data_IF_924174884191
#
_entry.id   IF_924174884191
#
_cell.length_a   1.000
_cell.length_b   1.000
_cell.length_c   1.000
_cell.angle_alpha   90.00
_cell.angle_beta   90.00
_cell.angle_gamma   90.00
#
_symmetry.space_group_name_H-M   'P 1'
#
loop_
_entity.id
_entity.type
_entity.pdbx_description
1 polymer ?
#
# COMPACT_ATOMS: atom_id res chain seq x y z
N UNK A 1 0.15 -12.85 17.94
CA UNK A 1 -0.59 -12.05 19.06
C UNK A 1 -1.47 -12.32 20.06
N UNK A 2 -1.84 -13.50 20.00
CA UNK A 2 -2.58 -13.40 21.34
C UNK A 2 -1.97 -14.66 22.35
N UNK A 3 -0.94 -14.91 22.19
CA UNK A 3 0.21 -15.87 22.63
C UNK A 3 1.08 -14.82 23.73
N UNK A 4 1.23 -13.69 22.67
CA UNK A 4 2.47 -13.08 23.32
C UNK A 4 2.17 -12.19 24.40
N UNK A 5 2.67 -12.33 25.21
CA UNK A 5 2.01 -11.19 26.80
C UNK A 5 2.29 -9.46 26.10
N UNK A 6 1.22 -8.72 26.72
CA UNK A 6 1.43 -7.30 26.01
C UNK A 6 1.05 -6.88 24.28
N UNK A 7 1.22 -8.05 23.45
CA UNK A 7 0.92 -7.77 22.30
C UNK A 7 -0.49 -6.96 21.65
N UNK A 8 -0.40 -5.96 20.98
CA UNK A 8 -1.72 -5.10 20.47
C UNK A 8 -1.50 -5.73 19.16
N UNK A 9 -2.91 -5.42 17.72
CA UNK A 9 -2.56 -5.95 16.60
C UNK A 9 -3.48 -4.36 16.47
N UNK A 10 -2.47 -3.81 14.93
CA UNK A 10 -3.46 -2.63 14.01
C UNK A 10 -3.30 -2.67 12.71
N UNK A 11 -4.25 -2.32 11.94
CA UNK A 11 -3.70 -2.65 10.10
C UNK A 11 -3.79 -1.47 9.92
N UNK A 12 -2.90 -1.07 8.47
CA UNK A 12 -2.40 -0.09 8.17
C UNK A 12 -2.82 -0.33 6.86
N UNK A 13 -3.14 0.65 6.37
CA UNK A 13 -3.54 0.83 4.33
C UNK A 13 -2.82 2.28 4.16
N UNK A 14 -2.35 1.93 2.90
CA UNK A 14 -1.17 2.85 1.84
C UNK A 14 -2.56 3.18 1.16
N UNK A 15 -2.65 4.57 1.37
CA UNK A 15 -3.42 5.41 0.29
C UNK A 15 -2.72 5.37 -1.31
N UNK A 16 -3.42 4.96 -2.63
CA UNK A 16 -2.68 5.58 -3.79
C UNK A 16 -1.80 4.84 -3.99
N UNK A 17 -0.91 3.48 -3.02
CA UNK A 17 -0.19 2.68 -3.26
C UNK A 17 0.87 2.84 -4.43
N UNK A 18 0.23 2.55 -5.87
CA UNK A 18 0.38 2.64 -7.24
C UNK A 18 0.90 3.99 -7.63
N UNK A 19 -0.01 5.01 -7.41
CA UNK A 19 -0.19 6.48 -8.06
C UNK A 19 0.90 7.00 -7.65
N UNK A 20 1.46 6.95 -6.82
CA UNK A 20 2.62 7.65 -5.62
C UNK A 20 4.11 7.48 -6.18
N UNK A 21 4.03 5.85 -7.18
CA UNK A 21 5.32 5.00 -7.83
C UNK A 21 5.98 6.26 -8.87
N UNK A 22 7.25 6.69 -9.00
CA UNK A 22 7.34 6.74 -10.56
C UNK A 22 7.42 5.28 -11.62
N UNK A 23 7.32 5.85 -12.70
CA UNK A 23 7.81 4.74 -13.50
C UNK A 23 8.91 5.42 -14.56
N UNK A 24 10.05 4.84 -14.03
CA UNK A 24 11.68 5.39 -14.83
C UNK A 24 11.34 4.87 -16.27
N UNK A 25 10.47 4.00 -16.49
CA UNK A 25 10.12 3.81 -18.47
C UNK A 25 8.74 4.20 -18.97
N UNK A 26 8.08 5.38 -19.04
CA UNK A 26 6.71 5.64 -19.59
C UNK A 26 6.02 4.49 -20.31
N UNK A 27 4.91 4.38 -19.70
CA UNK A 27 3.77 3.58 -20.66
C UNK A 27 3.16 4.72 -21.52
N UNK A 28 2.76 4.27 -22.59
CA UNK A 28 1.68 5.17 -23.40
C UNK A 28 0.02 4.94 -23.26
N UNK A 29 -1.10 5.39 -22.66
CA UNK A 29 -2.14 5.07 -23.82
C UNK A 29 -3.12 5.96 -23.84
N UNK A 30 -3.30 5.53 -25.15
CA UNK A 30 -4.88 6.43 -26.19
C UNK A 30 -5.91 6.32 -25.46
N UNK A 31 -6.45 7.49 -26.22
CA UNK A 31 -7.96 7.50 -25.41
C UNK A 31 -8.74 8.50 -26.46
N UNK A 32 -10.09 8.33 -27.08
CA UNK A 32 -10.68 9.08 -27.80
C UNK A 32 -11.15 10.12 -27.12
N UNK A 33 -10.95 11.22 -28.13
CA UNK A 33 -10.92 12.51 -27.33
C UNK A 33 -13.09 12.76 -27.02
N UNK A 34 -13.90 11.71 -27.23
CA UNK A 34 -15.18 11.51 -27.38
C UNK A 34 -15.11 11.06 -25.72
N UNK A 35 -14.45 10.28 -25.77
CA UNK A 35 -14.47 9.99 -24.30
C UNK A 35 -13.87 9.97 -23.36
N UNK A 36 -13.31 11.54 -23.14
CA UNK A 36 -12.82 11.95 -22.22
C UNK A 36 -13.98 13.20 -21.84
N UNK A 37 -14.14 13.10 -20.74
CA UNK A 37 -15.10 14.09 -20.21
C UNK A 37 -14.86 15.47 -20.69
N UNK A 38 -15.92 15.99 -20.74
CA UNK A 38 -15.20 17.80 -21.56
C UNK A 38 -14.87 18.31 -20.25
N UNK A 39 -14.98 18.63 -18.86
CA UNK A 39 -14.24 19.30 -17.96
C UNK A 39 -12.58 19.18 -17.79
N UNK A 40 -12.30 18.02 -18.29
CA UNK A 40 -10.91 17.64 -18.51
C UNK A 40 -10.37 18.09 -19.68
N UNK A 41 -11.21 17.80 -20.98
CA UNK A 41 -10.49 18.28 -22.28
C UNK A 41 -10.33 19.80 -21.81
N UNK A 42 -11.14 20.67 -21.56
CA UNK A 42 -11.40 22.27 -21.06
C UNK A 42 -10.05 22.32 -20.16
N UNK A 43 -9.88 21.83 -19.05
CA UNK A 43 -8.76 21.91 -18.19
C UNK A 43 -7.12 21.65 -18.26
N UNK A 44 -7.33 20.65 -19.41
CA UNK A 44 -6.33 20.39 -20.35
C UNK A 44 -5.56 20.90 -21.09
N UNK A 45 -6.44 21.30 -21.72
CA UNK A 45 -6.50 22.01 -23.37
C UNK A 45 -6.35 20.71 -24.32
N UNK A 46 -7.22 20.16 -23.77
CA UNK A 46 -7.29 18.80 -24.87
C UNK A 46 -7.60 19.03 -26.42
N UNK A 47 -8.73 19.80 -26.77
CA UNK A 47 -8.99 20.12 -28.26
C UNK A 47 -7.89 20.79 -28.72
N UNK A 48 -8.21 19.92 -30.10
CA UNK A 48 -7.25 20.02 -31.50
C UNK A 48 -6.00 19.60 -30.97
N UNK A 49 -5.23 18.65 -29.86
CA UNK A 49 -4.55 17.95 -30.29
C UNK A 49 -4.65 16.33 -30.09
N UNK A 50 -5.81 16.26 -31.12
CA UNK A 50 -6.27 14.80 -31.19
C UNK A 50 -5.42 14.38 -32.71
N UNK A 51 -5.35 12.98 -33.16
CA UNK A 51 -5.16 12.88 -34.21
C UNK A 51 -6.08 12.88 -35.12
N UNK A 52 -6.17 12.39 -36.54
CA UNK A 52 -6.68 12.60 -37.96
C UNK A 52 -7.85 11.27 -37.66
N UNK A 53 -7.57 10.75 -36.43
CA UNK A 53 -8.59 9.66 -36.36
C UNK A 53 -9.16 9.88 -34.60
N UNK A 54 -9.48 10.80 -33.96
CA UNK A 54 -9.70 11.61 -32.71
C UNK A 54 -9.02 11.03 -31.51
N UNK A 55 -8.06 9.93 -32.16
CA UNK A 55 -6.79 9.84 -30.34
C UNK A 55 -6.20 10.64 -29.90
N UNK A 56 -6.18 11.06 -28.44
CA UNK A 56 -5.18 11.70 -27.62
C UNK A 56 -4.23 10.40 -27.58
N UNK A 57 -2.83 10.65 -27.03
CA UNK A 57 -1.91 10.05 -26.58
C UNK A 57 -1.47 10.67 -25.15
N UNK A 58 -1.26 9.62 -24.15
CA UNK A 58 -0.88 10.00 -22.76
C UNK A 58 0.24 9.45 -22.48
N UNK A 59 1.41 9.97 -21.68
CA UNK A 59 2.49 9.43 -21.35
C UNK A 59 2.28 8.78 -19.74
N UNK A 60 2.05 8.08 -19.76
CA UNK A 60 1.81 7.29 -17.92
C UNK A 60 3.10 7.57 -17.30
N UNK A 61 3.89 8.41 -16.26
CA UNK A 61 5.09 8.48 -15.74
C UNK A 61 4.67 7.99 -14.14
N UNK A 62 3.74 7.63 -13.67
CA UNK A 62 3.63 6.62 -12.60
C UNK A 62 2.37 5.72 -12.66
N UNK A 63 2.80 4.87 -11.43
CA UNK A 63 2.18 3.60 -11.60
C UNK A 63 0.74 3.89 -11.14
N UNK A 64 -0.05 3.02 -12.19
CA UNK A 64 -1.91 3.03 -12.12
C UNK A 64 -1.98 1.85 -12.20
N UNK A 65 -3.31 1.65 -11.96
CA UNK A 65 -3.96 0.27 -11.59
C UNK A 65 -3.95 -0.58 -12.93
N UNK A 66 -3.74 -1.63 -13.18
CA UNK A 66 -3.56 -2.22 -14.46
C UNK A 66 -2.19 -2.48 -14.94
N UNK A 67 -1.80 -1.34 -14.63
CA UNK A 67 -0.08 -1.87 -15.78
C UNK A 67 0.74 -2.70 -14.73
N UNK A 68 1.05 -3.65 -15.13
CA UNK A 68 1.94 -4.62 -14.64
C UNK A 68 3.12 -4.58 -13.86
N UNK A 69 3.79 -3.58 -14.27
CA UNK A 69 5.30 -3.47 -13.72
C UNK A 69 4.74 -2.29 -12.59
N UNK A 70 3.42 -1.42 -12.47
CA UNK A 70 3.59 -1.13 -11.02
C UNK A 70 3.34 -0.97 -9.84
N UNK A 71 2.67 -2.95 -9.59
CA UNK A 71 2.84 -3.26 -8.28
C UNK A 71 4.53 -3.91 -8.09
N UNK A 72 5.21 -3.92 -9.41
CA UNK A 72 6.61 -4.75 -9.23
C UNK A 72 7.50 -3.25 -8.54
N UNK A 73 7.27 -2.06 -9.10
CA UNK A 73 7.96 -0.89 -9.02
C UNK A 73 7.30 -0.43 -7.54
N UNK A 74 6.15 -0.49 -6.88
CA UNK A 74 5.99 -0.03 -5.92
C UNK A 74 6.37 -0.76 -4.48
N UNK A 75 6.44 -2.20 -4.77
CA UNK A 75 6.70 -3.05 -4.10
C UNK A 75 8.49 -3.21 -3.58
N UNK A 76 8.98 -2.79 -4.53
CA UNK A 76 10.55 -2.64 -4.79
C UNK A 76 10.89 -1.65 -3.43
N UNK A 77 10.41 -0.63 -4.00
CA UNK A 77 10.80 1.12 -3.12
C UNK A 77 9.76 0.77 -1.63
N UNK A 78 9.24 -0.17 -1.51
CA UNK A 78 8.44 -0.08 -0.14
C UNK A 78 9.96 -1.23 0.56
N UNK A 79 9.92 -2.08 -0.14
CA UNK A 79 10.93 -3.38 0.66
C UNK A 79 11.86 -2.25 1.18
N UNK A 80 12.52 -1.44 0.14
CA UNK A 80 13.82 -1.28 0.34
C UNK A 80 13.92 0.20 1.81
N UNK A 81 12.86 0.76 1.21
CA UNK A 81 12.48 1.58 2.73
C UNK A 81 12.07 0.42 4.04
N UNK A 82 11.69 -0.06 3.98
CA UNK A 82 11.41 -1.08 4.83
C UNK A 82 13.00 -1.88 5.54
N UNK A 83 13.42 -2.29 4.85
CA UNK A 83 14.90 -2.74 4.92
C UNK A 83 15.88 -1.93 5.45
N UNK A 84 16.44 -0.90 5.13
CA UNK A 84 16.66 0.30 5.55
C UNK A 84 16.72 0.83 7.02
N UNK A 85 15.42 0.79 7.23
CA UNK A 85 14.92 0.95 8.50
C UNK A 85 15.08 -0.13 9.70
N UNK A 86 15.69 -1.59 9.27
CA UNK A 86 16.20 -2.43 10.12
C UNK A 86 14.60 -3.36 9.83
N UNK A 87 13.75 -3.71 8.78
CA UNK A 87 13.16 -4.36 8.87
C UNK A 87 13.29 -5.55 7.66
N UNK A 88 12.99 -6.65 8.05
CA UNK A 88 13.34 -7.52 7.21
C UNK A 88 12.17 -8.70 6.96
N UNK A 89 12.45 -9.02 5.40
CA UNK A 89 11.10 -10.47 5.84
C UNK A 89 11.83 -11.78 5.94
N UNK A 90 11.13 -12.69 6.50
CA UNK A 90 10.98 -14.10 7.13
C UNK A 90 10.98 -14.71 6.21
N UNK A 91 12.61 -15.19 5.98
CA UNK A 91 12.62 -16.85 5.27
C UNK A 91 11.87 -17.64 4.74
N UNK A 92 11.13 -18.08 5.37
CA UNK A 92 10.39 -18.96 4.96
C UNK A 92 8.82 -18.79 4.95
N UNK A 93 8.56 -17.24 5.63
CA UNK A 93 7.19 -17.31 5.18
C UNK A 93 6.96 -15.96 4.55
N UNK A 94 7.08 -15.76 2.95
CA UNK A 94 7.08 -14.73 2.23
C UNK A 94 5.27 -13.53 2.71
N UNK A 95 5.85 -12.31 2.79
CA UNK A 95 5.39 -11.22 3.17
C UNK A 95 4.89 -11.19 4.53
N UNK A 96 5.72 -12.22 5.75
CA UNK A 96 6.00 -12.24 7.29
C UNK A 96 6.91 -11.39 7.00
N UNK A 97 7.14 -9.81 7.88
CA UNK A 97 8.55 -9.27 8.20
C UNK A 97 8.05 -9.05 9.93
N UNK A 98 9.63 -8.81 10.08
CA UNK A 98 9.93 -8.02 11.55
C UNK A 98 11.01 -7.30 11.23
N UNK A 99 11.48 -7.06 12.69
CA UNK A 99 12.14 -5.82 12.83
C UNK A 99 13.76 -6.91 13.50
N UNK A 100 14.74 -6.06 13.27
CA UNK A 100 15.91 -6.50 13.94
C UNK A 100 16.08 -6.69 15.41
N UNK A 101 15.46 -5.55 15.89
CA UNK A 101 15.21 -6.04 17.47
C UNK A 101 14.01 -5.25 18.14
N UNK A 102 13.33 -4.56 17.40
CA UNK A 102 11.55 -4.12 17.96
C UNK A 102 10.95 -5.56 18.13
N UNK A 103 9.76 -5.67 19.10
CA UNK A 103 8.91 -6.31 19.36
C UNK A 103 8.09 -5.83 18.60
N UNK A 104 8.07 -5.96 16.84
CA UNK A 104 7.12 -5.73 15.95
C UNK A 104 6.96 -6.85 14.81
N UNK A 105 6.33 -7.65 14.46
CA UNK A 105 6.00 -7.86 13.13
C UNK A 105 4.56 -7.59 12.44
N UNK A 106 4.87 -7.69 11.15
CA UNK A 106 3.31 -7.56 10.09
C UNK A 106 3.59 -8.33 9.46
N UNK A 107 2.43 -8.72 8.73
CA UNK A 107 2.03 -9.46 7.55
C UNK A 107 1.67 -8.23 6.30
N UNK A 108 2.34 -7.97 4.97
CA UNK A 108 2.37 -7.26 3.88
C UNK A 108 1.69 -7.87 3.12
N UNK A 109 0.32 -7.18 2.50
CA UNK A 109 -0.22 -8.21 1.35
C UNK A 109 -0.83 -6.92 0.58
N UNK A 110 0.31 -6.16 -0.20
CA UNK A 110 0.19 -5.51 -1.57
C UNK A 110 0.74 -4.21 -0.31
N UNK A 111 -0.50 -3.40 -0.03
CA UNK A 111 -1.05 -2.10 0.51
C UNK A 111 -1.46 -2.26 2.08
N UNK A 112 -1.60 -3.05 2.38
CA UNK A 112 -2.06 -3.78 3.36
C UNK A 112 -1.25 -4.03 4.61
N UNK A 113 -0.99 -3.63 5.68
CA UNK A 113 -0.19 -4.03 6.65
C UNK A 113 -1.34 -4.95 7.70
N UNK A 114 -0.92 -5.93 8.42
CA UNK A 114 -1.90 -6.42 10.00
C UNK A 114 -0.48 -6.39 11.01
N UNK A 115 -0.37 -5.40 11.49
CA UNK A 115 0.96 -5.16 12.70
C UNK A 115 0.49 -5.61 13.78
N UNK A 116 1.45 -6.90 14.47
CA UNK A 116 1.70 -7.31 15.51
C UNK A 116 2.50 -6.42 16.47
N UNK A 117 2.89 -5.82 17.72
CA UNK A 117 3.28 -5.34 18.11
C UNK A 117 3.40 -5.31 19.55
N UNK A 118 4.27 -4.80 20.32
CA UNK A 118 4.35 -5.04 22.11
C UNK A 118 5.32 -3.34 22.45
N UNK A 119 4.26 -2.34 22.87
CA UNK A 119 4.84 -1.26 22.93
C UNK A 119 4.54 -0.48 21.70
N UNK A 120 3.68 0.76 21.99
CA UNK A 120 3.17 1.55 20.97
C UNK A 120 4.23 2.39 20.13
N UNK A 121 4.99 2.62 21.16
CA UNK A 121 6.65 3.03 20.35
C UNK A 121 6.96 2.52 19.16
N UNK A 122 6.82 1.09 18.86
CA UNK A 122 7.53 0.49 18.15
C UNK A 122 6.09 0.36 16.42
N UNK A 123 5.33 0.46 16.69
CA UNK A 123 4.16 0.66 15.56
C UNK A 123 4.37 1.98 15.11
N UNK A 124 4.24 3.12 16.07
CA UNK A 124 4.63 4.62 15.92
C UNK A 124 5.89 4.44 14.86
N UNK A 125 7.17 4.07 15.31
CA UNK A 125 8.22 3.99 14.19
C UNK A 125 7.84 3.76 12.74
N UNK A 126 7.16 2.52 12.41
CA UNK A 126 6.80 1.58 11.65
C UNK A 126 6.06 2.74 10.95
N UNK A 127 4.83 3.38 11.63
CA UNK A 127 3.90 4.36 11.07
C UNK A 127 4.71 5.84 10.36
N UNK A 128 5.95 6.52 11.59
CA UNK A 128 6.44 7.43 10.94
C UNK A 128 7.36 7.24 9.79
N UNK A 129 8.08 5.82 9.46
CA UNK A 129 8.46 5.75 8.25
C UNK A 129 7.97 5.34 6.85
N UNK A 130 6.28 5.17 7.13
CA UNK A 130 5.70 5.19 5.78
C UNK A 130 5.09 6.38 5.62
N UNK A 131 4.56 7.26 6.63
CA UNK A 131 4.50 8.45 6.28
C UNK A 131 5.24 9.34 5.82
N UNK A 132 6.18 9.00 6.10
CA UNK A 132 7.38 9.96 4.85
C UNK A 132 7.18 9.63 3.25
N UNK A 133 6.58 8.58 2.69
CA UNK A 133 6.27 8.38 1.43
C UNK A 133 5.10 8.08 1.14
N UNK A 134 3.90 8.16 1.38
CA UNK A 134 2.58 7.82 1.69
C UNK A 134 1.67 8.42 2.41
N UNK A 135 0.26 8.70 1.84
CA UNK A 135 -0.65 8.69 2.67
C UNK A 135 -1.18 7.19 3.52
N UNK A 136 -1.25 7.48 5.02
CA UNK A 136 -1.55 6.12 5.49
C UNK A 136 -2.96 6.32 6.05
N UNK A 137 -3.96 5.39 6.13
CA UNK A 137 -4.99 5.11 7.13
C UNK A 137 -4.09 3.98 7.95
N UNK A 138 -4.60 4.21 9.41
CA UNK A 138 -4.75 3.22 10.49
C UNK A 138 -5.95 2.99 10.64
N UNK A 139 -6.36 1.43 11.22
CA UNK A 139 -7.55 0.95 11.99
C UNK A 139 -6.61 0.74 13.23
N UNK A 140 -6.22 0.54 14.66
CA UNK A 140 -6.16 0.86 15.41
C UNK A 140 -6.82 -0.39 16.61
N UNK A 141 -8.00 -0.32 16.02
CA UNK A 141 -9.28 -1.70 16.48
C UNK A 141 -8.37 -3.42 15.87
N UNK A 142 -7.66 -2.89 14.94
CA UNK A 142 -7.05 -4.42 14.01
C UNK A 142 -8.63 -5.29 13.54
N UNK A 143 -9.45 -4.53 13.48
CA UNK A 143 -10.47 -5.25 13.29
C UNK A 143 -11.02 -5.77 12.12
N UNK A 144 -10.36 -5.11 11.21
CA UNK A 144 -10.50 -5.61 9.32
C UNK A 144 -9.23 -5.39 8.78
N UNK A 145 -8.87 -6.54 7.74
CA UNK A 145 -7.67 -6.54 7.11
C UNK A 145 -7.86 -7.05 5.86
N UNK A 146 -7.25 -6.51 4.70
CA UNK A 146 -7.31 -7.13 3.13
C UNK A 146 -9.09 -7.46 2.87
N UNK A 147 -9.86 -7.50 3.77
CA UNK A 147 -11.47 -7.25 3.26
C UNK A 147 -11.68 -8.31 4.41
N UNK A 148 -10.83 -8.96 5.43
CA UNK A 148 -10.86 -10.02 6.18
C UNK A 148 -11.29 -9.08 7.56
N UNK A 149 -12.75 -9.94 8.61
CA UNK A 149 -13.29 -9.56 10.09
C UNK A 149 -12.40 -9.85 10.73
N UNK A 150 -11.75 -9.09 11.81
CA UNK A 150 -10.81 -10.14 12.81
C UNK A 150 -11.54 -9.52 14.07
N UNK A 151 -12.08 -10.05 14.69
CA UNK A 151 -12.24 -10.00 16.47
C UNK A 151 -11.15 -10.57 17.51
N UNK A 152 -10.59 -10.28 17.92
CA UNK A 152 -9.91 -10.01 19.33
C UNK A 152 -10.71 -10.47 20.50
N UNK A 153 -10.36 -11.19 21.39
CA UNK A 153 -10.48 -11.88 22.28
C UNK A 153 -9.03 -12.22 23.45
N UNK A 154 -8.43 -10.64 23.71
CA UNK A 154 -7.56 -11.46 24.45
C UNK A 154 -7.24 -11.89 25.99
N UNK A 155 -8.28 -11.91 26.73
CA UNK A 155 -8.71 -12.51 28.09
C UNK A 155 -8.86 -14.30 27.58
N UNK A 156 -9.51 -14.08 26.74
CA UNK A 156 -9.68 -15.76 26.14
C UNK A 156 -8.27 -16.01 25.68
N UNK A 157 -8.08 -15.18 24.81
CA UNK A 157 -6.80 -15.87 23.72
C UNK A 157 -7.45 -16.68 22.83
N UNK A 158 -8.63 -16.03 22.13
CA UNK A 158 -8.94 -16.36 20.47
C UNK A 158 -9.18 -15.24 19.92
N UNK A 159 -9.03 -15.84 18.25
CA UNK A 159 -9.40 -14.79 17.57
C UNK A 159 -10.64 -15.26 16.37
N UNK A 160 -11.34 -14.48 16.53
CA UNK A 160 -12.35 -15.03 15.55
C UNK A 160 -11.95 -14.40 14.31
N UNK A 161 -12.06 -15.00 13.04
CA UNK A 161 -12.10 -14.18 12.00
C UNK A 161 -13.53 -14.48 10.91
N UNK A 162 -14.32 -13.69 10.16
CA UNK A 162 -14.90 -13.74 9.30
C UNK A 162 -14.91 -13.16 7.73
N UNK A 163 -15.49 -13.57 6.76
CA UNK A 163 -15.55 -12.73 5.67
C UNK A 163 -16.82 -12.53 4.82
#
# INVERSE_FOLDING_TARGET
VISRKGAQFACIDIKNFYLDTPMEDPEYVRIKITDIPEEFILEYGLAGKEDKNGWIYFEIRRGCYGLPQAGILANNLLLGWLEEEGYYEAHSTPGLWRHKWRPIQFCLIVDDFGVEYVGIEHFNHLLTLLKKYHQIQTNMAGDKIAGINVQWKFPGRWVRIDM
#
